data_IF_219124210233
#
_entry.id   IF_219124210233
#
_cell.length_a   1.000
_cell.length_b   1.000
_cell.length_c   1.000
_cell.angle_alpha   90.00
_cell.angle_beta   90.00
_cell.angle_gamma   90.00
#
_symmetry.space_group_name_H-M   'P 1'
#
loop_
_entity.id
_entity.type
_entity.pdbx_description
1 polymer ?
#
# COMPACT_ATOMS: atom_id res chain seq x y z
N UNK A 1 -24.12 44.39 -19.18
CA UNK A 1 -23.68 42.63 -19.43
C UNK A 1 -22.69 42.73 -18.27
N UNK A 2 -21.71 42.92 -18.27
CA UNK A 2 -20.60 42.82 -17.31
C UNK A 2 -20.70 42.69 -16.14
N UNK A 3 -21.31 43.30 -15.25
CA UNK A 3 -21.59 43.36 -13.87
C UNK A 3 -22.55 42.73 -13.54
N UNK A 4 -24.11 41.97 -14.40
CA UNK A 4 -24.92 41.13 -14.29
C UNK A 4 -24.23 39.86 -14.19
N UNK A 5 -23.11 39.25 -14.88
CA UNK A 5 -22.42 38.54 -14.94
C UNK A 5 -21.23 37.98 -13.37
N UNK A 6 -20.41 39.08 -13.14
CA UNK A 6 -20.40 38.97 -12.01
C UNK A 6 -21.15 38.81 -10.68
N UNK A 7 -21.95 39.80 -10.55
CA UNK A 7 -23.09 39.52 -9.39
C UNK A 7 -23.59 38.40 -9.41
N UNK A 8 -24.23 37.69 -10.76
CA UNK A 8 -24.51 36.54 -10.33
C UNK A 8 -23.74 35.45 -10.17
N UNK A 9 -22.47 35.43 -10.28
CA UNK A 9 -21.14 34.39 -10.24
C UNK A 9 -21.04 34.57 -8.73
N UNK A 10 -20.93 35.57 -8.07
CA UNK A 10 -20.71 35.95 -6.98
C UNK A 10 -21.41 35.34 -5.83
N UNK A 11 -22.87 35.88 -6.27
CA UNK A 11 -24.47 35.31 -5.51
C UNK A 11 -24.27 33.71 -5.64
N UNK A 12 -24.14 33.16 -6.56
CA UNK A 12 -24.42 31.70 -6.80
C UNK A 12 -22.99 30.87 -6.11
N UNK A 13 -21.82 31.27 -6.02
CA UNK A 13 -20.51 30.94 -5.72
C UNK A 13 -21.05 30.95 -3.79
N UNK A 14 -21.16 32.16 -3.09
CA UNK A 14 -21.82 32.09 -2.16
C UNK A 14 -22.56 31.50 -1.20
N UNK A 15 -23.40 31.46 -2.44
CA UNK A 15 -25.06 30.55 -2.22
C UNK A 15 -24.36 28.98 -2.13
N UNK A 16 -23.76 28.50 -2.97
CA UNK A 16 -23.01 26.93 -2.68
C UNK A 16 -22.35 26.55 -1.92
N UNK A 17 -21.18 28.09 -1.57
CA UNK A 17 -19.94 27.69 -0.62
C UNK A 17 -20.75 27.74 0.71
N UNK A 18 -21.84 28.70 1.21
CA UNK A 18 -22.40 28.49 2.40
C UNK A 18 -23.27 26.93 2.35
N UNK A 19 -24.11 26.95 1.92
CA UNK A 19 -24.56 25.38 1.70
C UNK A 19 -23.63 24.38 1.96
N UNK A 20 -22.31 23.93 1.22
CA UNK A 20 -22.08 23.22 1.30
C UNK A 20 -21.04 23.11 2.78
N UNK A 21 -20.79 24.01 3.41
CA UNK A 21 -20.01 24.46 4.55
C UNK A 21 -21.12 24.16 5.76
N UNK A 22 -22.06 24.56 5.43
CA UNK A 22 -23.16 24.03 6.33
C UNK A 22 -23.46 23.14 6.55
N UNK A 23 -23.44 21.71 4.90
CA UNK A 23 -23.06 21.04 5.03
C UNK A 23 -22.25 19.65 5.93
N UNK A 24 -20.92 20.54 5.55
CA UNK A 24 -19.90 19.48 5.87
C UNK A 24 -19.80 19.38 7.25
N UNK A 25 -20.66 20.37 7.59
CA UNK A 25 -20.47 21.03 9.56
C UNK A 25 -21.27 20.04 10.16
N UNK A 26 -22.60 19.90 9.33
CA UNK A 26 -23.93 18.96 10.17
C UNK A 26 -23.48 17.77 10.05
N UNK A 27 -23.08 17.12 8.97
CA UNK A 27 -22.98 16.02 8.62
C UNK A 27 -21.53 15.39 8.66
N UNK A 28 -20.37 16.22 9.51
CA UNK A 28 -19.64 15.76 10.53
C UNK A 28 -19.92 13.92 10.95
N UNK A 29 -19.33 13.49 10.39
CA UNK A 29 -19.66 12.05 11.31
C UNK A 29 -18.44 11.97 12.15
N UNK A 30 -18.36 11.78 13.60
CA UNK A 30 -17.51 11.52 14.76
C UNK A 30 -17.08 9.98 14.51
N UNK A 31 -15.31 9.93 14.09
CA UNK A 31 -14.79 8.47 13.68
C UNK A 31 -14.45 7.84 15.20
N UNK A 32 -14.27 6.81 15.39
CA UNK A 32 -13.76 6.08 15.95
C UNK A 32 -12.32 6.32 16.00
N UNK A 33 -12.09 7.17 17.18
CA UNK A 33 -10.46 7.48 17.86
C UNK A 33 -9.73 6.37 18.11
N UNK A 34 -10.20 4.68 17.63
CA UNK A 34 -9.11 3.99 18.09
C UNK A 34 -8.62 3.93 16.81
N UNK A 35 -9.28 3.91 15.24
CA UNK A 35 -8.98 4.26 13.86
C UNK A 35 -7.94 4.74 13.70
N UNK A 36 -7.77 6.41 14.44
CA UNK A 36 -6.87 7.28 13.84
C UNK A 36 -5.74 6.96 14.44
N UNK A 37 -5.45 5.51 15.72
CA UNK A 37 -4.55 5.46 16.22
C UNK A 37 -4.14 4.57 16.08
N UNK A 38 -4.45 3.28 15.29
CA UNK A 38 -4.00 2.61 14.90
C UNK A 38 -3.68 2.74 13.19
N UNK A 39 -4.33 4.13 12.45
CA UNK A 39 -3.42 3.99 11.45
C UNK A 39 -1.96 4.87 11.59
N UNK A 40 -1.85 5.81 12.86
CA UNK A 40 -0.49 6.11 13.28
C UNK A 40 0.58 5.19 13.38
N UNK A 41 -0.14 3.70 13.48
CA UNK A 41 1.07 2.59 13.75
C UNK A 41 1.34 2.18 12.61
N UNK A 42 0.47 2.07 11.57
CA UNK A 42 0.55 1.71 10.08
C UNK A 42 1.80 2.28 9.16
N UNK A 43 2.51 2.05 8.74
CA UNK A 43 3.46 2.61 7.47
C UNK A 43 3.00 3.87 6.62
N UNK A 44 1.76 4.27 6.69
CA UNK A 44 1.21 5.20 5.86
C UNK A 44 1.22 4.89 4.60
N UNK A 45 1.83 3.66 3.57
CA UNK A 45 1.96 3.83 2.64
C UNK A 45 1.14 3.49 1.79
N UNK A 46 -0.22 3.59 2.11
CA UNK A 46 -1.87 3.02 0.94
C UNK A 46 -1.23 1.92 0.10
N UNK A 47 -0.26 1.05 0.35
CA UNK A 47 -0.29 -0.22 -0.86
C UNK A 47 -1.14 -1.06 -0.86
N UNK A 48 -2.01 -1.28 -0.47
CA UNK A 48 -3.20 -2.48 -0.45
C UNK A 48 -2.61 -4.06 -0.03
N UNK A 49 -1.54 -3.93 -0.11
CA UNK A 49 -1.17 -5.29 0.29
C UNK A 49 -1.47 -6.12 1.01
N UNK A 50 -2.61 -5.63 1.69
CA UNK A 50 -2.93 -6.44 3.06
C UNK A 50 -4.56 -6.62 2.47
N UNK A 51 -4.68 -6.38 1.60
CA UNK A 51 -6.25 -6.59 1.02
C UNK A 51 -7.27 -5.45 1.42
N UNK A 52 -6.89 -4.20 2.03
CA UNK A 52 -7.44 -3.49 2.33
C UNK A 52 -7.68 -1.70 1.77
N UNK A 53 -8.37 -0.95 1.85
CA UNK A 53 -8.29 -0.09 1.22
C UNK A 53 -7.54 1.35 1.86
N UNK A 54 -6.26 1.21 1.68
CA UNK A 54 -4.90 1.87 2.46
C UNK A 54 -4.89 1.88 3.81
N UNK A 55 -4.24 2.07 4.54
CA UNK A 55 -3.81 2.17 5.70
C UNK A 55 -5.04 2.54 7.03
N UNK A 56 -5.91 3.71 6.57
CA UNK A 56 -7.21 3.84 7.01
C UNK A 56 -8.51 2.38 7.30
N UNK A 57 -8.02 2.03 5.85
CA UNK A 57 -9.02 0.78 5.96
C UNK A 57 -9.15 -0.29 6.64
N UNK A 58 -7.19 -0.68 6.37
CA UNK A 58 -6.63 -1.91 7.58
C UNK A 58 -7.19 -1.62 8.94
N UNK A 59 -6.69 -0.39 9.54
CA UNK A 59 -7.21 -0.25 10.68
C UNK A 59 -8.45 0.12 11.43
N UNK A 60 -9.42 0.48 10.20
CA UNK A 60 -11.06 0.07 10.41
C UNK A 60 -11.00 -1.24 11.03
N UNK A 61 -10.34 -2.19 10.22
CA UNK A 61 -10.57 -4.12 9.72
C UNK A 61 -9.68 -4.15 10.99
N UNK A 62 -8.99 -3.71 11.40
CA UNK A 62 -8.21 -4.01 12.54
C UNK A 62 -9.16 -3.20 14.31
N UNK A 63 -9.55 -2.11 14.43
CA UNK A 63 -10.57 -1.57 15.00
C UNK A 63 -11.83 -2.51 15.48
N UNK A 64 -12.11 -3.49 14.15
CA UNK A 64 -13.36 -3.51 14.19
C UNK A 64 -13.48 -5.43 14.56
N UNK A 65 -11.83 -5.76 14.61
CA UNK A 65 -11.70 -6.93 14.75
C UNK A 65 -11.50 -8.17 13.48
N UNK A 66 -12.13 -7.72 12.70
CA UNK A 66 -12.36 -8.45 11.26
C UNK A 66 -10.80 -8.79 10.48
N UNK A 67 -9.41 -8.38 10.95
CA UNK A 67 -8.09 -8.69 10.30
C UNK A 67 -7.47 -8.92 11.61
N UNK A 68 -6.16 -10.25 11.24
CA UNK A 68 -4.89 -10.53 12.22
C UNK A 68 -4.28 -8.97 12.54
N UNK A 69 -3.76 -8.83 13.66
CA UNK A 69 -2.60 -7.74 13.81
C UNK A 69 -1.50 -8.17 12.90
N UNK A 70 -1.18 -9.46 11.96
CA UNK A 70 -0.14 -9.58 11.48
C UNK A 70 -0.39 -9.30 9.51
N UNK A 71 -1.27 -8.79 9.58
CA UNK A 71 -2.09 -7.95 8.17
C UNK A 71 -1.33 -7.34 7.62
N UNK A 72 -0.14 -6.77 7.39
CA UNK A 72 0.21 -5.57 7.57
C UNK A 72 1.90 -6.01 6.18
N UNK A 73 2.02 -7.05 5.63
CA UNK A 73 3.16 -7.57 5.46
C UNK A 73 4.44 -5.96 5.30
N UNK A 74 4.42 -5.27 4.91
CA UNK A 74 5.08 -4.20 4.67
C UNK A 74 6.04 -3.77 5.86
N UNK A 75 4.82 -3.71 7.30
CA UNK A 75 5.28 -3.10 8.65
C UNK A 75 6.10 -3.97 9.28
N UNK A 76 6.41 -5.24 8.79
CA UNK A 76 7.49 -6.60 9.33
C UNK A 76 6.79 -6.43 10.70
N UNK A 77 7.91 -7.23 12.07
CA UNK A 77 7.22 -7.21 13.53
C UNK A 77 7.42 -6.55 14.44
N UNK A 78 7.69 -5.61 13.53
CA UNK A 78 7.94 -3.91 14.75
C UNK A 78 6.01 -3.56 14.39
N UNK A 79 6.01 -3.35 13.65
CA UNK A 79 4.45 -2.51 13.21
C UNK A 79 3.69 -3.96 14.28
N UNK A 80 3.52 -5.03 13.91
CA UNK A 80 2.79 -6.59 14.01
C UNK A 80 3.20 -5.88 16.05
N UNK A 81 3.98 -5.87 16.15
CA UNK A 81 3.91 -5.85 18.07
C UNK A 81 3.28 -4.66 18.39
N UNK A 82 3.62 -3.57 18.21
CA UNK A 82 3.05 -2.39 18.53
C UNK A 82 1.53 -2.31 18.08
N UNK A 83 1.03 -2.94 17.08
CA UNK A 83 -0.56 -3.11 16.62
C UNK A 83 -1.32 -4.46 18.31
N UNK A 84 -0.28 -5.38 18.29
CA UNK A 84 -0.74 -5.78 19.38
C UNK A 84 -0.38 -5.25 20.83
N UNK A 85 0.28 -4.37 21.21
CA UNK A 85 0.10 -3.93 22.26
C UNK A 85 -0.51 -2.81 22.59
N UNK A 86 -0.97 -2.11 21.36
CA UNK A 86 -1.92 -1.29 21.24
C UNK A 86 -3.51 -2.08 21.64
N UNK A 87 -3.60 -2.76 21.01
CA UNK A 87 -5.25 -3.65 20.91
C UNK A 87 -4.92 -4.56 22.37
N UNK A 88 -4.41 -5.17 23.30
CA UNK A 88 -4.06 -5.89 23.85
C UNK A 88 -3.99 -7.51 24.06
N UNK A 89 -3.63 -7.59 22.80
CA UNK A 89 -3.76 -9.55 22.12
C UNK A 89 -2.12 -9.24 22.17
N UNK A 90 -2.04 -11.33 22.13
CA UNK A 90 -0.52 -11.59 21.75
C UNK A 90 -0.29 -12.01 20.51
N UNK A 91 0.43 -11.32 19.65
CA UNK A 91 0.95 -11.44 18.68
C UNK A 91 2.11 -12.43 18.53
N UNK A 92 1.23 -13.54 17.05
CA UNK A 92 2.09 -14.64 16.95
C UNK A 92 2.82 -14.59 15.59
N UNK A 93 4.16 -13.73 16.03
CA UNK A 93 5.08 -13.65 15.24
C UNK A 93 6.28 -14.81 14.84
N UNK A 94 5.32 -15.86 14.79
CA UNK A 94 6.21 -17.06 13.85
C UNK A 94 6.03 -16.93 11.93
N UNK A 95 4.46 -16.64 11.88
CA UNK A 95 4.60 -16.72 10.55
C UNK A 95 5.21 -15.04 9.56
N UNK A 96 5.54 -14.53 10.63
CA UNK A 96 6.07 -12.32 9.95
C UNK A 96 7.80 -12.98 9.58
N UNK A 97 7.84 -13.25 8.23
CA UNK A 97 9.16 -13.04 7.92
C UNK A 97 9.23 -11.65 7.29
N UNK A 98 10.70 -11.28 7.66
CA UNK A 98 11.34 -9.93 7.08
C UNK A 98 12.10 -10.46 6.05
N UNK A 99 11.42 -10.47 5.07
CA UNK A 99 12.10 -10.31 3.62
C UNK A 99 12.91 -8.90 3.14
N UNK A 100 14.45 -9.50 2.92
CA UNK A 100 14.91 -7.34 2.43
C UNK A 100 14.50 -7.32 1.26
N UNK A 101 15.03 -6.14 0.34
CA UNK A 101 14.76 -5.78 -0.92
C UNK A 101 14.17 -6.75 -1.49
N UNK A 102 13.20 -7.42 -2.40
CA UNK A 102 12.82 -7.98 -3.46
C UNK A 102 12.61 -6.49 -4.67
N UNK A 103 13.15 -7.83 -5.84
CA UNK A 103 12.34 -6.99 -7.02
C UNK A 103 11.78 -8.20 -8.05
N UNK A 104 10.73 -7.78 -8.72
CA UNK A 104 9.97 -8.69 -9.70
C UNK A 104 10.86 -8.58 -10.91
N UNK A 105 11.67 -10.12 -11.60
CA UNK A 105 12.25 -10.02 -13.22
C UNK A 105 12.17 -10.66 -13.70
N UNK A 106 11.93 -10.83 -15.23
CA UNK A 106 10.69 -11.67 -15.72
C UNK A 106 12.29 -12.26 -16.65
N UNK A 107 12.49 -13.33 -16.93
CA UNK A 107 13.06 -14.48 -17.65
C UNK A 107 11.98 -14.43 -18.99
N UNK A 108 13.72 -13.71 -19.83
CA UNK A 108 12.84 -13.13 -21.53
C UNK A 108 13.29 -14.31 -22.18
N UNK A 109 13.57 -15.61 -21.93
CA UNK A 109 13.33 -16.79 -23.03
C UNK A 109 12.43 -17.80 -22.70
N UNK A 110 11.36 -16.86 -21.58
CA UNK A 110 9.95 -17.83 -21.09
C UNK A 110 8.79 -16.89 -21.17
N UNK A 111 8.86 -15.56 -21.42
CA UNK A 111 8.01 -14.39 -21.53
C UNK A 111 7.53 -14.17 -22.83
N UNK A 112 6.44 -14.71 -23.39
CA UNK A 112 5.10 -14.88 -24.15
C UNK A 112 4.22 -13.65 -24.47
N UNK A 113 4.88 -12.37 -23.96
CA UNK A 113 4.17 -10.91 -23.95
C UNK A 113 3.03 -11.07 -23.69
N UNK A 114 2.15 -12.10 -22.92
CA UNK A 114 0.57 -11.78 -22.85
C UNK A 114 -0.15 -10.42 -21.82
N UNK A 115 0.46 -9.59 -21.89
CA UNK A 115 0.32 -8.22 -21.36
C UNK A 115 -0.46 -8.71 -19.72
N UNK A 116 -0.65 -9.83 -19.05
CA UNK A 116 -1.36 -10.07 -17.45
C UNK A 116 -0.56 -9.30 -16.50
N UNK A 117 0.53 -9.15 -16.37
CA UNK A 117 1.81 -8.95 -15.17
C UNK A 117 1.54 -7.18 -15.65
N UNK A 118 1.04 -7.08 -16.95
CA UNK A 118 1.33 -5.40 -16.67
C UNK A 118 -0.18 -4.82 -16.59
N UNK A 119 -1.59 -5.11 -16.05
CA UNK A 119 -2.32 -5.62 -16.23
C UNK A 119 -2.53 -5.05 -14.35
N UNK A 120 -1.70 -5.95 -13.66
CA UNK A 120 -2.28 -6.16 -12.09
C UNK A 120 -1.21 -5.33 -11.21
N UNK A 121 -0.49 -4.37 -12.27
CA UNK A 121 0.27 -3.76 -11.74
C UNK A 121 -0.13 -3.01 -11.07
N UNK A 122 0.35 -2.47 -9.21
CA UNK A 122 -0.70 -1.49 -9.25
C UNK A 122 0.47 -0.20 -9.05
N UNK A 123 1.72 -0.43 -9.00
CA UNK A 123 3.02 0.77 -9.48
C UNK A 123 3.15 0.83 -11.01
N UNK A 124 2.56 0.61 -11.99
CA UNK A 124 3.19 0.13 -13.73
C UNK A 124 4.32 0.47 -13.67
N UNK A 125 4.98 -0.30 -12.78
CA UNK A 125 6.57 -0.76 -12.27
C UNK A 125 6.99 -1.45 -14.03
N UNK A 126 5.95 -2.22 -14.41
CA UNK A 126 6.49 -2.78 -16.10
C UNK A 126 6.04 -2.32 -17.36
N UNK A 127 6.85 -2.55 -17.91
CA UNK A 127 7.01 -2.27 -19.25
C UNK A 127 7.09 -2.99 -20.67
N UNK A 128 5.98 -3.11 -21.49
CA UNK A 128 6.06 -4.31 -22.92
C UNK A 128 4.75 -4.29 -23.49
N UNK A 129 4.46 -4.41 -24.46
CA UNK A 129 3.71 -4.59 -25.43
C UNK A 129 3.20 -6.22 -25.71
N UNK A 130 1.85 -6.35 -26.18
CA UNK A 130 2.11 -7.70 -26.40
C UNK A 130 2.71 -8.02 -27.58
N UNK A 131 3.11 -9.66 -27.10
CA UNK A 131 3.79 -10.13 -28.17
C UNK A 131 5.48 -9.80 -28.09
N UNK A 132 5.72 -8.92 -27.23
CA UNK A 132 6.56 -8.45 -26.72
C UNK A 132 7.20 -8.97 -25.03
N UNK A 133 8.46 -8.41 -24.82
CA UNK A 133 9.28 -9.34 -23.65
C UNK A 133 8.90 -7.95 -22.67
N UNK A 134 8.26 -8.08 -21.48
CA UNK A 134 8.13 -7.24 -20.41
C UNK A 134 9.64 -7.21 -19.47
N UNK A 135 10.02 -5.51 -19.36
CA UNK A 135 10.82 -5.30 -18.49
C UNK A 135 10.47 -4.32 -16.92
N UNK A 136 11.15 -5.25 -15.79
CA UNK A 136 10.40 -4.00 -14.88
C UNK A 136 11.44 -3.26 -14.39
N UNK A 137 10.70 -1.95 -14.19
CA UNK A 137 11.58 -1.08 -13.74
C UNK A 137 11.73 -1.05 -12.24
N UNK A 138 13.09 -1.21 -11.47
CA UNK A 138 13.35 -1.70 -9.88
C UNK A 138 12.96 -0.81 -9.29
N UNK A 139 13.42 0.96 -9.58
CA UNK A 139 12.70 1.80 -8.84
C UNK A 139 11.16 2.16 -8.99
N UNK A 140 10.61 1.01 -9.40
CA UNK A 140 8.64 1.54 -9.62
C UNK A 140 8.25 0.05 -8.53
N UNK A 141 9.17 -0.82 -8.84
CA UNK A 141 8.69 -2.36 -8.64
C UNK A 141 8.57 -2.22 -6.87
N UNK A 142 7.20 -2.84 -5.87
CA UNK A 142 7.07 -2.43 -4.34
C UNK A 142 6.99 -4.05 -4.18
N UNK A 143 7.13 -4.99 -5.09
CA UNK A 143 7.78 -6.44 -4.82
C UNK A 143 6.23 -7.02 -4.30
N UNK A 144 4.91 -6.76 -4.89
CA UNK A 144 3.97 -7.07 -4.43
C UNK A 144 3.64 -8.29 -4.83
N UNK A 145 4.11 -9.17 -5.36
CA UNK A 145 4.08 -10.68 -6.32
C UNK A 145 2.97 -10.67 -6.60
N UNK A 146 1.82 -10.00 -6.97
CA UNK A 146 0.38 -9.63 -7.98
C UNK A 146 0.68 -10.49 -9.32
N UNK A 147 2.45 -9.78 -9.53
CA UNK A 147 2.16 -10.11 -11.39
C UNK A 147 2.99 -11.42 -11.21
N UNK A 148 3.88 -12.05 -10.52
CA UNK A 148 4.11 -13.38 -10.65
C UNK A 148 2.86 -14.61 -10.14
N UNK A 149 1.75 -13.95 -9.68
CA UNK A 149 0.60 -15.02 -9.18
C UNK A 149 -0.01 -15.22 -10.56
N UNK A 150 -0.43 -14.31 -11.49
CA UNK A 150 -1.09 -14.41 -12.29
C UNK A 150 -0.16 -14.62 -13.90
N UNK A 151 0.76 -14.61 -13.82
CA UNK A 151 1.91 -15.13 -15.18
C UNK A 151 1.72 -16.53 -15.28
N UNK A 152 1.01 -16.68 -16.34
CA UNK A 152 0.82 -18.30 -17.05
C UNK A 152 2.14 -18.89 -17.65
N UNK A 153 3.21 -18.79 -17.65
CA UNK A 153 4.29 -19.07 -18.08
C UNK A 153 4.81 -19.31 -16.93
N UNK A 154 4.85 -18.90 -15.98
CA UNK A 154 5.70 -18.30 -14.64
C UNK A 154 7.00 -17.67 -14.66
N UNK A 155 7.04 -17.11 -15.99
CA UNK A 155 8.45 -16.12 -16.54
C UNK A 155 8.89 -15.13 -15.82
N UNK A 156 7.96 -15.02 -14.87
CA UNK A 156 8.44 -13.91 -13.59
C UNK A 156 8.25 -13.89 -12.23
N UNK A 157 9.71 -13.90 -11.43
CA UNK A 157 9.60 -14.22 -10.17
C UNK A 157 10.38 -12.99 -9.63
N UNK A 158 9.71 -13.08 -8.23
CA UNK A 158 10.67 -11.99 -6.72
C UNK A 158 11.72 -12.72 -6.94
N UNK A 159 12.86 -11.57 -7.03
CA UNK A 159 14.41 -12.04 -6.22
C UNK A 159 14.42 -11.08 -5.94
N UNK A 160 15.62 -11.71 -4.73
CA UNK A 160 16.27 -10.92 -3.40
C UNK A 160 17.66 -9.35 -4.29
N UNK A 161 17.47 -8.47 -4.09
CA UNK A 161 18.28 -7.60 -4.39
C UNK A 161 19.75 -8.04 -4.38
N UNK A 162 20.43 -8.45 -5.10
CA UNK A 162 22.03 -8.75 -4.94
C UNK A 162 22.72 -7.63 -3.75
N UNK A 163 23.37 -7.91 -2.75
CA UNK A 163 23.63 -7.16 -1.84
C UNK A 163 25.34 -6.26 -2.67
N UNK A 164 25.37 -5.01 -3.09
CA UNK A 164 26.13 -4.47 -3.87
C UNK A 164 26.48 -3.03 -2.94
N UNK A 165 27.72 -2.37 -3.13
CA UNK A 165 27.91 -1.11 -2.75
C UNK A 165 26.80 -0.39 -3.02
N UNK A 166 26.14 -0.38 -4.17
CA UNK A 166 24.96 0.68 -4.59
C UNK A 166 23.47 0.21 -3.93
N UNK A 167 23.50 -1.30 -3.55
CA UNK A 167 22.56 -1.66 -2.79
C UNK A 167 22.56 -2.41 -1.39
N UNK A 168 23.22 -1.93 -0.91
CA UNK A 168 23.54 -2.10 0.62
C UNK A 168 22.82 -1.04 1.38
N UNK A 169 22.39 -1.76 2.52
CA UNK A 169 21.00 -1.81 3.55
C UNK A 169 20.96 -2.55 4.76
N UNK A 170 21.19 -1.50 5.70
CA UNK A 170 21.38 -2.22 7.24
C UNK A 170 20.35 -2.77 7.38
N UNK A 171 20.73 -4.61 7.90
CA UNK A 171 20.21 -5.38 8.53
C UNK A 171 19.90 -4.65 9.86
N UNK A 172 18.32 -4.48 9.84
CA UNK A 172 17.54 -4.11 11.36
C UNK A 172 17.67 -5.55 12.35
N UNK A 173 18.49 -4.64 13.35
CA UNK A 173 19.18 -6.00 14.55
C UNK A 173 17.51 -6.35 15.11
N UNK A 174 17.62 -7.43 15.10
CA UNK A 174 16.65 -8.83 16.06
C UNK A 174 16.03 -8.01 16.92
N UNK A 175 15.07 -7.22 17.34
CA UNK A 175 14.91 -7.31 18.83
C UNK A 175 14.59 -8.41 19.39
N UNK A 176 15.77 -8.82 20.51
CA UNK A 176 15.15 -9.85 20.99
C UNK A 176 16.57 -10.71 21.50
N UNK A 177 17.64 -10.35 20.55
CA UNK A 177 18.68 -10.80 20.66
C UNK A 177 19.71 -9.65 21.92
N UNK A 178 19.04 -9.62 22.99
CA UNK A 178 20.47 -9.22 23.91
C UNK A 178 21.80 -9.47 23.49
N UNK A 179 22.68 -8.56 23.20
CA UNK A 179 24.19 -8.68 23.79
C UNK A 179 24.66 -8.56 25.16
#
# INVERSE_FOLDING_TARGET
MLFAAVVSLTILGTVFGLLLGVAARYLKVEGNPLVAELEQLLPGSQCGQCGFPGCTGAAQALADGSAPVTLCPPGGRAVVQLLADKLGIEADLSGVEEKGPMIAEVKEEICIGCTRCFKVCPTDAIMGAAQQIHVVFREACTACGKCEEVCPTESIKLQAVPVTLQSWYWNKPMAGEAV
#
